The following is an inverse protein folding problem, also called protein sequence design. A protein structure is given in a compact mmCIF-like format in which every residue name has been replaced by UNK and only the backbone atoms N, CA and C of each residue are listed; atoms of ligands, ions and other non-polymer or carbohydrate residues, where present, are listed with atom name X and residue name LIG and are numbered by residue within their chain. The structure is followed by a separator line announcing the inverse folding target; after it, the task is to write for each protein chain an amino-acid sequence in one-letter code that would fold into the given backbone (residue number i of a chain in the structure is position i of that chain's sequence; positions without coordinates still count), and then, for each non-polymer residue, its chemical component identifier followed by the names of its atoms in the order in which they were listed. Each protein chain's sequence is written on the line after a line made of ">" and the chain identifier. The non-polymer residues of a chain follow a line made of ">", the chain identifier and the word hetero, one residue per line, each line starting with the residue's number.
data_IF_023531714760
#
_entry.id   IF_023531714760
#
_cell.length_a   1.000
_cell.length_b   1.000
_cell.length_c   1.000
_cell.angle_alpha   90.00
_cell.angle_beta   90.00
_cell.angle_gamma   90.00
#
_symmetry.space_group_name_H-M   'P 1'
#
loop_
_entity.id
_entity.type
_entity.pdbx_description
1 polymer ?
#
# COMPACT_ATOMS: atom_id res chain seq x y z
N UNK A 1 12.39 -41.12 -14.49
CA UNK A 1 12.60 -39.77 -15.33
C UNK A 1 12.22 -39.37 -13.73
N UNK A 2 13.11 -38.22 -13.23
CA UNK A 2 12.32 -37.81 -11.92
C UNK A 2 11.60 -36.45 -12.28
N UNK A 3 10.94 -36.09 -12.07
CA UNK A 3 9.69 -34.70 -12.02
C UNK A 3 10.63 -34.19 -10.79
N UNK A 4 11.76 -33.07 -11.18
CA UNK A 4 11.73 -31.94 -10.25
C UNK A 4 10.20 -31.38 -9.77
N UNK A 5 9.34 -31.72 -8.67
CA UNK A 5 8.95 -30.79 -8.25
C UNK A 5 9.77 -29.17 -8.20
N UNK A 6 8.81 -28.13 -8.77
CA UNK A 6 9.13 -27.09 -8.80
C UNK A 6 9.15 -26.80 -7.17
N UNK A 7 10.55 -26.45 -6.30
CA UNK A 7 10.76 -26.15 -5.04
C UNK A 7 10.10 -24.10 -5.24
N UNK A 8 8.40 -24.06 -5.19
CA UNK A 8 8.37 -22.68 -5.34
C UNK A 8 8.86 -22.23 -3.66
N UNK A 9 10.35 -21.52 -4.43
CA UNK A 9 11.35 -20.75 -3.28
C UNK A 9 9.66 -20.15 -2.68
N UNK A 10 10.02 -20.39 -1.52
CA UNK A 10 8.98 -19.86 -0.14
C UNK A 10 8.86 -18.53 0.10
N UNK A 11 8.91 -17.45 -1.55
CA UNK A 11 9.28 -16.07 -1.79
C UNK A 11 7.93 -15.62 -0.78
N UNK A 12 8.27 -14.40 -0.23
CA UNK A 12 7.28 -13.47 0.60
C UNK A 12 6.23 -12.84 -0.40
N UNK A 13 4.90 -12.94 -0.19
CA UNK A 13 4.19 -12.59 -0.78
C UNK A 13 3.23 -11.51 0.04
N UNK A 14 2.93 -10.58 -0.36
CA UNK A 14 1.88 -9.46 0.14
C UNK A 14 0.80 -10.04 -0.01
N UNK A 15 -0.51 -9.88 0.91
CA UNK A 15 -2.06 -10.23 0.56
C UNK A 15 -2.20 -9.58 1.93
N UNK A 16 -3.70 -9.39 1.49
CA UNK A 16 -5.13 -8.45 1.78
C UNK A 16 -4.13 -6.68 2.22
N UNK A 17 -4.25 -6.32 1.18
CA UNK A 17 -3.51 -5.13 0.87
C UNK A 17 -4.46 -4.46 1.35
N UNK A 18 -4.68 -3.12 2.29
CA UNK A 18 -5.58 -2.14 2.68
C UNK A 18 -5.53 -0.89 3.30
N UNK A 19 -6.25 -0.13 3.14
CA UNK A 19 -6.44 1.45 3.33
C UNK A 19 -7.08 1.91 3.73
N UNK A 20 -6.73 2.18 5.45
CA UNK A 20 -8.26 2.08 6.74
C UNK A 20 -8.84 1.35 6.77
N UNK A 21 -8.50 -0.48 6.44
CA UNK A 21 -9.03 -1.04 6.49
C UNK A 21 -9.77 -1.76 5.43
N UNK A 22 -9.89 -0.92 4.01
CA UNK A 22 -10.66 -0.94 2.81
C UNK A 22 -9.68 -2.01 1.85
N UNK A 23 -10.61 -2.75 1.18
CA UNK A 23 -9.69 -2.61 -0.41
C UNK A 23 -10.21 -2.11 -1.63
N UNK A 24 -11.26 -1.58 -1.22
CA UNK A 24 -11.54 -0.45 -2.46
C UNK A 24 -11.74 0.86 -1.65
N UNK A 25 -10.94 1.60 -1.37
CA UNK A 25 -11.47 3.04 -0.64
C UNK A 25 -11.66 3.70 -1.41
N UNK A 26 -13.04 4.56 -1.69
CA UNK A 26 -13.46 5.41 -2.17
C UNK A 26 -14.14 6.23 -1.56
N UNK A 27 -13.77 7.98 -1.46
CA UNK A 27 -14.51 9.03 -1.07
C UNK A 27 -14.05 9.06 0.33
N UNK A 28 -12.77 8.40 0.96
CA UNK A 28 -11.84 8.49 2.16
C UNK A 28 -11.16 9.76 2.33
N UNK A 29 -11.06 10.18 3.74
CA UNK A 29 -9.96 11.61 3.94
C UNK A 29 -9.05 11.18 3.59
N UNK A 30 -8.56 12.20 2.88
CA UNK A 30 -6.52 11.62 2.22
C UNK A 30 -5.50 12.20 3.41
N UNK A 31 -5.79 11.77 4.42
CA UNK A 31 -5.43 12.42 5.87
C UNK A 31 -4.96 11.09 6.37
N UNK A 32 -3.87 11.17 7.28
CA UNK A 32 -3.16 9.68 8.31
C UNK A 32 -3.53 8.55 7.47
N UNK A 33 -3.37 8.38 6.16
CA UNK A 33 -3.82 7.10 5.77
C UNK A 33 -3.19 5.80 6.09
N UNK A 34 -3.78 5.15 6.47
CA UNK A 34 -2.94 3.67 7.54
C UNK A 34 -2.95 2.61 6.56
N UNK A 35 -1.91 2.39 5.98
CA UNK A 35 -2.22 1.08 4.94
C UNK A 35 -1.39 -0.31 5.72
N UNK A 36 -2.06 -1.68 5.94
CA UNK A 36 -1.91 -2.26 6.13
C UNK A 36 -1.90 -3.80 5.12
N UNK A 37 -0.85 -4.92 5.87
CA UNK A 37 -1.17 -6.04 4.50
C UNK A 37 -0.75 -7.35 5.40
N UNK A 38 -1.09 -8.34 4.88
CA UNK A 38 -0.86 -9.53 5.62
C UNK A 38 0.12 -10.07 4.29
N UNK A 39 1.19 -10.77 5.10
CA UNK A 39 2.33 -11.70 4.14
C UNK A 39 1.86 -13.36 4.49
N UNK A 40 2.29 -13.61 3.25
CA UNK A 40 2.68 -15.49 3.06
C UNK A 40 3.84 -15.72 2.38
N UNK A 41 3.98 -16.68 3.20
CA UNK A 41 5.67 -17.25 2.93
C UNK A 41 6.79 -16.14 3.58
N UNK A 42 7.86 -16.85 3.31
CA UNK A 42 9.18 -16.18 4.09
C UNK A 42 8.99 -17.02 5.41
N UNK A 43 9.97 -16.00 6.29
CA UNK A 43 10.19 -16.15 7.84
C UNK A 43 9.31 -14.93 8.45
N UNK A 44 10.39 -13.67 8.02
CA UNK A 44 9.95 -12.44 8.32
C UNK A 44 10.11 -11.79 7.46
N UNK A 45 9.20 -10.80 7.66
CA UNK A 45 9.62 -9.07 7.18
C UNK A 45 10.70 -8.30 7.57
N UNK A 46 11.45 -7.76 7.28
CA UNK A 46 12.84 -6.73 7.41
C UNK A 46 12.62 -5.99 6.97
N UNK A 47 11.84 -5.23 6.04
CA UNK A 47 11.43 -4.14 5.77
C UNK A 47 10.42 -3.83 5.11
N UNK A 48 9.91 -2.20 4.24
CA UNK A 48 9.25 -1.87 3.10
C UNK A 48 9.21 -0.74 2.63
N UNK A 49 9.10 -0.79 1.19
CA UNK A 49 8.65 0.09 0.68
C UNK A 49 7.00 0.42 0.42
N UNK A 50 6.88 2.12 0.41
CA UNK A 50 5.59 2.26 0.01
C UNK A 50 5.61 3.48 -1.03
N UNK A 51 5.22 3.71 -2.11
CA UNK A 51 5.37 4.46 -3.12
C UNK A 51 3.77 4.76 -3.54
N UNK A 52 3.54 6.15 -3.26
CA UNK A 52 2.10 6.78 -3.79
C UNK A 52 1.99 7.75 -5.01
N UNK A 53 2.11 7.21 -5.79
CA UNK A 53 1.75 7.91 -7.81
C UNK A 53 0.41 8.34 -7.87
N UNK A 54 0.35 9.23 -8.76
CA UNK A 54 -0.92 9.88 -9.47
C UNK A 54 -0.89 9.21 -10.29
N UNK A 55 -2.55 9.71 -11.03
CA UNK A 55 -2.88 8.64 -12.22
C UNK A 55 -1.89 9.05 -13.71
N UNK A 56 -1.01 9.94 -13.37
CA UNK A 56 -0.02 10.03 -14.24
C UNK A 56 1.47 9.45 -14.28
N UNK A 57 1.81 9.01 -13.15
CA UNK A 57 2.83 8.06 -12.41
C UNK A 57 3.84 8.71 -11.89
N UNK A 58 3.11 9.99 -11.55
CA UNK A 58 4.19 10.80 -10.73
C UNK A 58 4.32 10.25 -9.54
N UNK A 59 5.56 10.44 -8.67
CA UNK A 59 5.33 9.69 -7.39
C UNK A 59 5.52 10.99 -6.77
N UNK A 60 3.85 10.94 -5.85
CA UNK A 60 3.98 12.05 -4.72
C UNK A 60 4.78 11.72 -3.24
N UNK A 61 4.72 10.56 -3.08
CA UNK A 61 5.30 10.08 -1.71
C UNK A 61 6.14 8.73 -1.91
N UNK A 62 7.35 9.00 -1.25
CA UNK A 62 8.45 7.31 -1.02
C UNK A 62 8.72 7.32 0.33
N UNK A 63 7.66 5.99 1.36
CA UNK A 63 7.82 5.59 2.47
C UNK A 63 9.04 4.37 2.41
N UNK A 64 10.42 4.51 2.67
CA UNK A 64 10.84 3.25 2.54
C UNK A 64 11.77 3.12 4.08
N UNK A 65 11.49 1.86 4.89
CA UNK A 65 11.56 1.52 6.47
C UNK A 65 12.25 -0.29 6.73
N UNK A 66 12.93 0.05 7.39
CA UNK A 66 13.69 -0.96 8.06
C UNK A 66 12.79 -1.34 8.80
N UNK A 67 11.89 -2.67 9.29
CA UNK A 67 10.60 -2.69 10.09
C UNK A 67 10.21 -4.22 10.04
N UNK A 68 9.66 -4.62 10.92
CA UNK A 68 8.51 -5.91 10.84
C UNK A 68 7.30 -5.96 10.67
N UNK A 69 6.79 -4.38 11.08
CA UNK A 69 5.57 -4.03 10.82
C UNK A 69 4.85 -3.88 9.63
N UNK A 70 3.86 -4.75 9.52
CA UNK A 70 3.00 -4.74 8.34
C UNK A 70 1.91 -3.77 7.95
N UNK A 71 2.14 -2.86 8.85
CA UNK A 71 1.74 -1.60 9.17
C UNK A 71 2.66 -0.16 8.61
N UNK A 72 1.82 0.76 7.52
CA UNK A 72 2.41 2.00 7.38
C UNK A 72 1.59 3.26 7.63
N UNK A 73 2.02 4.34 8.26
CA UNK A 73 0.67 5.61 7.88
C UNK A 73 1.98 6.70 6.90
N UNK A 74 1.10 7.04 6.05
CA UNK A 74 1.79 8.09 4.83
C UNK A 74 1.55 8.95 5.84
N UNK A 75 2.78 9.70 5.58
CA UNK A 75 3.12 11.34 6.16
C UNK A 75 2.84 12.18 5.31
N UNK A 76 2.20 12.22 3.72
CA UNK A 76 1.75 13.29 3.04
C UNK A 76 -0.10 13.05 3.17
N UNK A 77 -0.61 14.04 3.35
CA UNK A 77 -2.24 13.92 2.47
C UNK A 77 -2.25 13.87 1.26
N UNK A 78 -2.74 13.27 1.03
CA UNK A 78 -4.09 13.36 -0.60
C UNK A 78 -4.87 14.20 -0.78
N UNK A 79 -4.50 14.82 -1.95
CA UNK A 79 -5.73 16.07 -2.15
C UNK A 79 -7.35 15.59 -2.41
N UNK A 80 -8.08 16.36 -1.83
CA UNK A 80 -9.49 15.90 -2.04
C UNK A 80 -9.80 15.64 -3.40
N UNK A 81 -10.55 15.52 -3.57
CA UNK A 81 -11.02 14.35 -5.10
C UNK A 81 -10.30 13.80 -5.66
N UNK A 82 -9.43 13.01 -5.12
CA UNK A 82 -8.01 13.07 -6.47
C UNK A 82 -7.48 11.67 -5.78
N UNK A 83 -6.99 10.68 -7.15
CA UNK A 83 -7.35 9.08 -7.30
C UNK A 83 -5.88 8.93 -7.56
N UNK A 84 -5.31 8.09 -6.68
CA UNK A 84 -4.07 7.66 -6.29
C UNK A 84 -4.01 6.33 -6.36
N UNK A 85 -2.53 5.32 -6.91
CA UNK A 85 -2.45 4.20 -6.90
C UNK A 85 -0.99 4.24 -5.74
N UNK A 86 -1.70 3.30 -5.02
CA UNK A 86 -0.22 2.80 -3.89
C UNK A 86 0.36 1.90 -4.29
N UNK A 87 1.73 1.25 -4.40
CA UNK A 87 2.35 0.67 -4.31
C UNK A 87 3.09 -0.24 -2.71
N UNK A 88 2.89 -1.39 -2.37
CA UNK A 88 3.78 -1.65 -1.64
C UNK A 88 4.98 -2.76 -1.68
N UNK A 89 5.88 -2.82 -1.41
CA UNK A 89 6.77 -4.00 -1.89
C UNK A 89 7.70 -4.52 -0.28
N UNK A 90 7.89 -5.20 0.19
CA UNK A 90 8.89 -6.11 1.10
C UNK A 90 9.95 -6.67 0.81
N UNK A 91 10.70 -6.83 1.75
CA UNK A 91 11.98 -7.85 1.92
C UNK A 91 11.41 -8.43 3.07
N UNK A 92 12.74 -9.39 2.92
CA UNK A 92 12.71 -10.94 3.94
C UNK A 92 14.59 -10.68 4.95
N UNK A 93 14.57 -11.40 5.47
CA UNK A 93 15.76 -11.53 6.35
C UNK A 93 17.00 -11.39 5.69
N UNK A 94 16.84 -12.46 4.09
CA UNK A 94 17.55 -12.38 2.89
C UNK A 94 18.03 -11.25 2.04
N UNK A 95 17.25 -10.11 2.49
CA UNK A 95 17.19 -8.67 1.46
C UNK A 95 16.38 -9.10 0.28
N UNK A 96 15.63 -10.37 0.38
CA UNK A 96 14.63 -10.68 -1.13
C UNK A 96 13.65 -10.01 -1.13
N UNK A 97 13.47 -9.14 -2.16
CA UNK A 97 12.18 -8.32 -2.24
C UNK A 97 10.73 -9.20 -2.86
N UNK A 98 9.51 -9.04 -2.40
CA UNK A 98 8.45 -9.66 -2.61
C UNK A 98 8.54 -9.04 -4.03
N UNK A 99 7.22 -9.76 -4.99
CA UNK A 99 6.32 -8.91 -5.87
C UNK A 99 5.86 -7.92 -5.04
N UNK A 100 5.65 -6.52 -6.09
CA UNK A 100 4.86 -5.33 -5.54
C UNK A 100 3.14 -5.58 -5.72
N UNK A 101 2.68 -5.49 -4.53
CA UNK A 101 1.04 -5.15 -4.43
C UNK A 101 0.92 -3.97 -4.58
N UNK A 102 -0.16 -3.46 -5.09
CA UNK A 102 -0.93 -2.34 -5.73
C UNK A 102 -2.59 -2.21 -4.97
N UNK A 103 -3.38 -0.72 -4.54
CA UNK A 103 -3.74 -0.07 -4.61
C UNK A 103 -4.73 0.78 -4.62
N UNK A 104 -5.69 1.17 -5.08
CA UNK A 104 -6.20 2.47 -5.48
C UNK A 104 -6.95 2.70 -4.52
N UNK A 105 -6.78 4.71 -4.80
CA UNK A 105 -7.14 5.27 -3.53
C UNK A 105 -7.63 5.98 -4.30
N UNK A 106 -9.29 6.64 -3.58
CA UNK A 106 -9.94 8.20 -4.26
C UNK A 106 -10.36 8.66 -2.74
N UNK A 107 -9.92 9.94 -2.67
CA UNK A 107 -10.25 11.27 -1.74
C UNK A 107 -11.47 11.56 -1.74
N UNK A 108 -12.08 11.67 -0.49
CA UNK A 108 -13.64 12.67 -0.87
C UNK A 108 -13.61 13.86 -0.78
N UNK A 109 -14.48 14.56 -0.16
CA UNK A 109 -14.10 16.02 -0.59
C UNK A 109 -13.68 16.61 1.24
N UNK A 110 -12.89 17.50 1.22
CA UNK A 110 -12.89 18.26 2.37
C UNK A 110 -13.69 18.76 3.14
N UNK A 111 -13.82 18.91 4.20
CA UNK A 111 -15.36 19.85 4.74
C UNK A 111 -15.23 21.06 4.28
N UNK A 112 -14.04 21.71 4.07
CA UNK A 112 -13.46 22.99 4.10
C UNK A 112 -14.10 23.50 2.46
N UNK A 113 -14.38 22.34 1.62
CA UNK A 113 -14.38 22.57 0.05
C UNK A 113 -15.75 22.46 0.13
N UNK A 114 -16.61 21.95 0.90
CA UNK A 114 -18.06 21.80 0.86
C UNK A 114 -19.19 23.41 0.44
N UNK A 115 -19.99 23.64 -0.70
CA UNK A 115 -20.51 24.45 -1.19
C UNK A 115 -21.86 24.17 -0.75
N UNK A 116 -22.47 23.09 -1.01
CA UNK A 116 -23.84 22.75 -0.71
C UNK A 116 -24.69 23.83 0.71
N UNK A 117 -26.12 24.31 0.40
CA UNK A 117 -26.57 25.22 1.09
C UNK A 117 -27.75 24.51 1.09
N UNK A 118 -28.69 24.78 2.16
CA UNK A 118 -29.72 23.78 2.17
C UNK A 118 -30.92 25.47 1.68
N UNK A 119 -31.48 24.37 0.30
CA UNK A 119 -32.72 25.23 -0.13
C UNK A 119 -34.02 25.41 0.82
#
# INVERSE_FOLDING_TARGET
>A
MKMKGKETENRMKIRNLQVNHLTKPVGISGKNLRLSWNLEGGKKQNGFEVTVQDTEGNVLEIVEEESNTMVCILKKEIPSRTKVKICVKVWDEEKKESEPAGITVVTGINKEEWNAEMD
#
